data_IF_319600906283
#
_entry.id   IF_319600906283
#
_cell.length_a   1.000
_cell.length_b   1.000
_cell.length_c   1.000
_cell.angle_alpha   90.00
_cell.angle_beta   90.00
_cell.angle_gamma   90.00
#
_symmetry.space_group_name_H-M   'P 1'
#
loop_
_entity.id
_entity.type
_entity.pdbx_description
1 polymer ?
#
# COMPACT_ATOMS: atom_id res chain seq x y z
N UNK A 1 11.94 10.14 16.09
CA UNK A 1 12.08 10.13 14.69
C UNK A 1 12.60 9.07 14.09
N UNK A 2 13.42 8.88 14.07
CA UNK A 2 14.12 7.12 13.00
C UNK A 2 12.87 5.71 13.22
N UNK A 3 11.97 5.84 14.31
CA UNK A 3 11.04 4.84 14.85
C UNK A 3 10.24 4.96 13.70
N UNK A 4 9.81 6.03 13.52
CA UNK A 4 8.75 6.89 12.37
C UNK A 4 8.58 6.81 11.07
N UNK A 5 10.09 7.05 10.71
CA UNK A 5 10.57 7.07 9.48
C UNK A 5 11.04 5.17 8.99
N UNK A 6 11.30 4.56 9.94
CA UNK A 6 11.25 2.49 9.82
C UNK A 6 10.06 1.97 9.66
N UNK A 7 8.74 2.81 10.19
CA UNK A 7 7.32 2.48 10.28
C UNK A 7 7.28 2.80 8.92
N UNK A 8 7.62 4.19 8.40
CA UNK A 8 6.72 4.80 7.10
C UNK A 8 7.55 3.61 5.96
N UNK A 9 8.89 3.27 6.06
CA UNK A 9 9.76 2.65 4.90
C UNK A 9 9.23 1.06 5.10
N UNK A 10 8.41 0.84 6.08
CA UNK A 10 8.08 -0.81 6.40
C UNK A 10 6.47 -0.90 5.84
N UNK A 11 5.71 0.35 5.77
CA UNK A 11 3.93 0.55 5.30
C UNK A 11 4.44 0.71 3.76
N UNK A 12 5.67 1.31 3.32
CA UNK A 12 5.32 1.68 2.03
C UNK A 12 5.92 0.05 1.34
N UNK A 13 7.07 -0.71 1.71
CA UNK A 13 7.20 -1.85 1.39
C UNK A 13 5.99 -2.70 0.96
N UNK A 14 5.40 -2.86 2.09
CA UNK A 14 4.10 -3.76 2.20
C UNK A 14 3.39 -3.70 1.54
N UNK A 15 2.96 -2.66 1.12
CA UNK A 15 2.37 -1.79 -0.18
C UNK A 15 2.23 -2.51 -1.03
N UNK A 16 4.01 -2.47 -1.75
CA UNK A 16 4.12 -2.17 -3.12
C UNK A 16 4.27 -3.76 -3.40
N UNK A 17 4.54 -4.68 -2.14
CA UNK A 17 4.17 -6.62 -1.81
C UNK A 17 2.66 -6.86 -2.16
N UNK A 18 1.81 -5.43 -1.60
CA UNK A 18 0.60 -6.10 -1.88
C UNK A 18 0.26 -6.04 -3.48
N UNK A 19 0.57 -4.91 -4.29
CA UNK A 19 0.28 -4.57 -5.38
C UNK A 19 1.29 -5.99 -6.18
N UNK A 20 1.95 -6.39 -6.17
CA UNK A 20 2.65 -7.48 -7.15
C UNK A 20 1.88 -8.69 -6.23
N UNK A 21 1.50 -9.06 -5.34
CA UNK A 21 0.45 -10.09 -5.18
C UNK A 21 -0.81 -10.19 -5.92
N UNK A 22 -1.25 -8.88 -5.86
CA UNK A 22 -2.71 -8.26 -6.75
C UNK A 22 -2.29 -8.55 -8.08
N UNK A 23 -1.98 -8.54 -8.59
CA UNK A 23 -1.27 -9.01 -10.01
C UNK A 23 -0.67 -10.44 -10.22
N UNK A 24 0.03 -10.99 -9.59
CA UNK A 24 -0.08 -12.74 -9.50
C UNK A 24 -1.33 -13.32 -9.21
N UNK A 25 -2.09 -13.07 -8.32
CA UNK A 25 -3.12 -13.67 -8.17
C UNK A 25 -4.64 -12.79 -9.31
N UNK A 26 -4.28 -12.26 -10.05
CA UNK A 26 -4.79 -11.69 -11.30
C UNK A 26 -4.21 -12.59 -12.43
N UNK A 27 -3.58 -12.63 -12.31
CA UNK A 27 -2.86 -13.61 -13.55
C UNK A 27 -2.98 -15.45 -13.51
N UNK A 28 -2.62 -15.77 -12.04
CA UNK A 28 -3.23 -17.33 -12.12
C UNK A 28 -4.62 -17.42 -11.53
N UNK A 29 -5.21 -16.70 -11.88
CA UNK A 29 -6.80 -16.49 -11.79
C UNK A 29 -7.68 -16.78 -10.08
N UNK A 30 -6.59 -16.30 -9.48
CA UNK A 30 -7.17 -16.44 -7.57
C UNK A 30 -8.28 -15.71 -7.69
N UNK A 31 -8.22 -14.55 -8.25
CA UNK A 31 -8.92 -13.30 -8.35
C UNK A 31 -9.51 -13.36 -9.61
N UNK A 32 -10.05 -12.45 -9.92
CA UNK A 32 -10.68 -11.37 -11.05
C UNK A 32 -10.12 -10.83 -11.57
N UNK A 33 -9.88 -10.46 -12.67
CA UNK A 33 -8.84 -8.91 -13.72
C UNK A 33 -9.62 -8.13 -13.21
N UNK A 34 -10.94 -8.15 -12.56
CA UNK A 34 -12.08 -6.70 -12.22
C UNK A 34 -11.38 -6.54 -11.26
N UNK A 35 -11.38 -7.39 -10.02
CA UNK A 35 -11.32 -7.75 -8.31
C UNK A 35 -10.00 -6.95 -8.27
N UNK A 36 -8.85 -7.37 -9.71
CA UNK A 36 -7.33 -6.86 -9.15
C UNK A 36 -7.26 -5.59 -9.65
N UNK A 37 -7.69 -5.48 -10.04
CA UNK A 37 -8.03 -3.59 -10.72
C UNK A 37 -8.27 -2.74 -10.18
N UNK A 38 -9.22 -3.03 -9.12
CA UNK A 38 -9.85 -2.15 -7.72
C UNK A 38 -9.26 -2.28 -6.83
N UNK A 39 -8.49 -3.36 -6.71
CA UNK A 39 -7.82 -3.51 -5.12
C UNK A 39 -6.39 -3.02 -5.63
N UNK A 40 -5.73 -2.97 -6.52
CA UNK A 40 -4.53 -2.08 -7.47
C UNK A 40 -4.87 -0.33 -7.38
N UNK A 41 -6.05 -0.45 -7.58
CA UNK A 41 -6.46 1.17 -7.44
C UNK A 41 -6.73 1.76 -6.24
N UNK A 42 -6.82 1.12 -5.16
CA UNK A 42 -7.10 1.46 -3.76
C UNK A 42 -5.43 1.43 -3.42
N UNK A 43 -4.87 0.32 -3.61
CA UNK A 43 -3.62 0.18 -3.03
C UNK A 43 -2.42 1.68 -3.43
N UNK A 44 -2.54 1.75 -4.53
CA UNK A 44 -2.15 2.55 -5.01
C UNK A 44 -2.48 4.16 -4.49
N UNK A 45 -3.49 4.32 -4.20
CA UNK A 45 -4.08 5.28 -3.87
C UNK A 45 -3.31 6.00 -2.09
N UNK A 46 -3.19 4.23 -1.37
CA UNK A 46 -2.80 4.16 -0.06
C UNK A 46 -0.96 4.60 -0.39
N UNK A 47 -0.56 4.00 -1.24
CA UNK A 47 0.73 4.78 -1.73
C UNK A 47 1.13 6.53 -2.63
N UNK A 48 0.09 6.67 -2.55
CA UNK A 48 0.37 8.30 -2.97
C UNK A 48 0.02 9.18 -2.20
N UNK A 49 -0.88 8.72 -1.31
CA UNK A 49 -0.95 9.47 0.10
C UNK A 49 -0.32 8.92 1.48
N UNK A 50 0.76 8.23 1.34
CA UNK A 50 1.34 7.41 2.69
C UNK A 50 1.75 8.28 3.37
N UNK A 51 2.10 9.61 3.12
CA UNK A 51 2.68 10.24 3.88
C UNK A 51 1.58 10.99 4.75
N UNK A 52 0.56 11.55 4.11
CA UNK A 52 -0.49 12.52 4.82
C UNK A 52 -1.41 10.99 5.56
N UNK A 53 -1.71 9.87 5.32
CA UNK A 53 -2.20 8.53 6.21
C UNK A 53 -1.16 7.92 7.23
N UNK A 54 0.05 8.27 7.21
CA UNK A 54 1.43 8.29 8.69
C UNK A 54 1.12 9.24 8.99
N UNK A 55 0.94 10.75 8.68
CA UNK A 55 0.83 11.68 9.91
C UNK A 55 -0.44 11.98 10.63
N UNK A 56 -1.53 11.18 10.12
CA UNK A 56 -2.56 11.50 10.82
C UNK A 56 -2.88 10.21 11.79
N UNK A 57 -2.23 8.93 11.14
CA UNK A 57 -2.71 7.90 11.85
C UNK A 57 -1.43 7.94 13.33
N UNK A 58 -0.10 8.41 13.05
CA UNK A 58 0.78 8.23 13.99
C UNK A 58 1.21 9.60 14.37
N UNK A 59 0.28 10.49 14.74
CA UNK A 59 0.55 11.77 14.65
C UNK A 59 2.38 12.58 14.57
N UNK A 60 2.49 12.17 13.34
CA UNK A 60 3.83 12.14 13.38
C UNK A 60 3.82 14.06 12.50
N UNK A 61 3.51 14.67 13.22
CA UNK A 61 3.40 16.37 12.42
C UNK A 61 5.13 16.23 11.50
N UNK A 62 4.95 16.79 10.28
CA UNK A 62 5.65 17.25 9.82
C UNK A 62 7.23 17.97 10.91
#
# INVERSE_FOLDING_TARGET
>A
MEAVKMLYEYILMNLWLAAVSIVLFAYDGTISAFEGTILLFLDFICIVHISKITSYLFGASE
#
